data_IF_336440347286
#
_entry.id   IF_336440347286
#
_cell.length_a   1.000
_cell.length_b   1.000
_cell.length_c   1.000
_cell.angle_alpha   90.00
_cell.angle_beta   90.00
_cell.angle_gamma   90.00
#
_symmetry.space_group_name_H-M   'P 1'
#
loop_
_entity.id
_entity.type
_entity.pdbx_description
1 polymer ?
#
# COMPACT_ATOMS: atom_id res chain seq x y z
N UNK A 1 -13.39 10.26 1.22
CA UNK A 1 -12.94 9.51 2.61
C UNK A 1 -11.00 8.80 2.70
N UNK A 2 -10.76 10.10 1.71
CA UNK A 2 -9.17 9.80 2.20
C UNK A 2 -8.51 10.37 3.52
N UNK A 3 -9.58 12.10 3.74
CA UNK A 3 -9.11 12.24 5.41
C UNK A 3 -9.78 11.75 6.40
N UNK A 4 -10.43 10.56 6.19
CA UNK A 4 -10.81 9.59 7.29
C UNK A 4 -9.65 8.71 7.73
N UNK A 5 -8.76 8.34 6.44
CA UNK A 5 -7.30 7.31 6.32
C UNK A 5 -6.29 7.80 6.77
N UNK A 6 -6.36 9.53 6.40
CA UNK A 6 -5.19 10.53 6.90
C UNK A 6 -5.12 10.34 8.47
N UNK A 7 -6.40 10.98 8.94
CA UNK A 7 -6.72 10.75 10.11
C UNK A 7 -6.25 9.58 11.36
N UNK A 8 -6.76 8.12 10.85
CA UNK A 8 -6.38 6.53 11.04
C UNK A 8 -5.14 6.83 11.39
N UNK A 9 -3.81 6.84 10.15
CA UNK A 9 -2.66 7.06 10.00
C UNK A 9 -2.02 8.74 11.04
N UNK A 10 -2.88 9.51 10.81
CA UNK A 10 -2.02 10.34 11.96
C UNK A 10 -2.47 10.05 13.41
N UNK A 11 -3.92 9.10 13.86
CA UNK A 11 -3.84 8.94 15.05
C UNK A 11 -2.75 7.73 15.44
N UNK A 12 -2.81 6.75 14.63
CA UNK A 12 -1.92 5.45 14.82
C UNK A 12 -0.12 6.14 14.77
N UNK A 13 0.27 7.06 14.14
CA UNK A 13 1.55 7.84 14.26
C UNK A 13 1.56 8.44 16.10
N UNK A 14 0.46 9.05 16.04
CA UNK A 14 0.31 9.76 18.12
C UNK A 14 0.65 8.76 18.86
N UNK A 15 -0.03 7.55 18.95
CA UNK A 15 0.16 6.82 19.41
C UNK A 15 1.14 5.83 19.67
N UNK A 16 2.07 5.98 18.47
CA UNK A 16 3.42 5.32 18.39
C UNK A 16 4.25 6.06 19.28
N UNK A 17 4.15 7.59 18.78
CA UNK A 17 4.96 8.27 18.99
C UNK A 17 4.86 8.96 20.79
N UNK A 18 3.36 9.18 21.26
CA UNK A 18 3.71 8.76 22.38
C UNK A 18 4.31 8.40 23.72
N UNK A 19 5.32 9.17 23.90
CA UNK A 19 5.85 8.60 25.31
C UNK A 19 5.42 7.87 26.02
N UNK A 20 5.90 6.49 25.91
CA UNK A 20 5.12 5.18 26.81
C UNK A 20 5.40 5.14 28.34
N UNK A 21 4.20 5.86 29.17
CA UNK A 21 4.91 5.93 30.39
C UNK A 21 4.88 5.06 31.41
N UNK A 22 6.15 4.39 31.12
CA UNK A 22 6.89 3.50 32.28
C UNK A 22 7.17 2.28 31.34
N UNK A 23 8.20 2.05 30.60
CA UNK A 23 9.09 0.62 31.46
C UNK A 23 10.24 0.82 30.54
N UNK A 24 11.98 1.59 31.78
CA UNK A 24 13.37 1.28 30.84
C UNK A 24 13.20 0.61 29.63
N UNK A 25 14.12 1.69 29.00
CA UNK A 25 14.63 1.86 27.93
C UNK A 25 14.91 -0.05 27.30
N UNK A 26 14.52 -0.22 25.99
CA UNK A 26 15.39 -1.09 25.24
C UNK A 26 15.66 -0.25 23.79
N UNK A 27 17.04 -0.41 23.51
CA UNK A 27 17.61 0.40 22.26
C UNK A 27 17.02 -0.52 20.97
N UNK A 28 17.21 0.81 19.65
CA UNK A 28 16.71 0.16 18.78
C UNK A 28 15.37 0.19 18.42
N UNK A 29 14.28 0.58 19.28
CA UNK A 29 13.13 1.05 18.78
C UNK A 29 12.77 1.45 17.17
N UNK A 30 12.38 0.43 16.39
CA UNK A 30 11.51 0.60 14.95
C UNK A 30 11.36 1.31 14.12
N UNK A 31 13.00 1.72 13.70
CA UNK A 31 12.98 2.51 12.77
C UNK A 31 12.24 2.16 11.77
N UNK A 32 12.02 0.96 11.16
CA UNK A 32 11.18 0.88 10.10
C UNK A 32 9.80 0.85 10.04
N UNK A 33 8.71 0.55 11.17
CA UNK A 33 7.50 0.68 11.80
C UNK A 33 7.19 1.95 11.39
N UNK A 34 7.49 3.04 12.11
CA UNK A 34 7.08 4.38 12.70
C UNK A 34 7.93 5.09 10.59
N UNK A 35 8.84 4.45 9.86
CA UNK A 35 8.83 4.99 8.49
C UNK A 35 7.57 4.50 7.64
N UNK A 36 7.05 3.74 7.80
CA UNK A 36 6.57 2.82 7.01
C UNK A 36 4.94 3.62 7.60
N UNK A 37 5.05 4.01 8.51
CA UNK A 37 3.74 4.53 8.37
C UNK A 37 3.82 6.30 8.52
N UNK A 38 4.81 6.68 8.72
CA UNK A 38 4.78 8.32 7.97
C UNK A 38 4.99 8.24 6.88
N UNK A 39 5.68 7.46 6.00
CA UNK A 39 5.29 7.14 4.59
C UNK A 39 4.22 7.04 4.23
N UNK A 40 3.22 6.10 5.31
CA UNK A 40 1.66 5.99 4.58
C UNK A 40 1.16 7.53 4.92
N UNK A 41 1.03 8.29 6.50
CA UNK A 41 0.93 9.60 6.39
C UNK A 41 1.01 10.61 5.28
N UNK A 42 2.16 10.65 4.90
CA UNK A 42 2.66 11.38 3.46
C UNK A 42 1.75 11.40 2.35
N UNK A 43 1.90 10.07 2.21
CA UNK A 43 0.84 9.39 0.94
C UNK A 43 -0.52 10.25 0.98
N UNK A 44 -1.23 10.00 1.77
CA UNK A 44 -2.40 9.95 1.87
C UNK A 44 -2.76 11.41 2.56
N UNK A 45 -1.76 12.64 3.06
CA UNK A 45 -1.76 13.71 3.03
C UNK A 45 -1.63 14.02 1.16
N UNK A 46 -1.12 13.57 0.87
CA UNK A 46 -0.74 13.99 -0.70
C UNK A 46 -1.94 13.53 -1.52
N UNK A 47 -2.28 12.28 -1.63
CA UNK A 47 -3.89 11.79 -2.07
C UNK A 47 -4.89 12.61 -1.43
N UNK A 48 -4.69 13.17 -0.50
CA UNK A 48 -6.19 14.34 0.33
C UNK A 48 -6.21 15.65 -0.46
N UNK A 49 -4.77 16.33 -1.04
CA UNK A 49 -4.47 17.22 -1.71
C UNK A 49 -5.15 16.89 -2.94
N UNK A 50 -4.75 16.12 -3.65
CA UNK A 50 -4.99 15.63 -4.87
C UNK A 50 -6.75 15.63 -5.02
N UNK A 51 -7.11 14.86 -4.42
CA UNK A 51 -8.18 14.54 -3.86
C UNK A 51 -9.29 16.36 -4.01
N UNK A 52 -8.55 16.93 -2.87
CA UNK A 52 -9.22 18.02 -2.62
C UNK A 52 -8.97 19.01 -4.27
N UNK A 53 -8.32 19.07 -4.70
CA UNK A 53 -7.92 19.83 -6.36
C UNK A 53 -8.64 19.01 -7.09
N UNK A 54 -8.78 18.32 -7.60
CA UNK A 54 -10.37 17.23 -8.39
C UNK A 54 -11.49 18.11 -7.82
N UNK A 55 -11.65 17.92 -6.85
CA UNK A 55 -13.01 17.34 -6.20
C UNK A 55 -14.03 19.75 -6.46
N UNK A 56 -12.66 20.04 -6.31
CA UNK A 56 -13.21 21.87 -6.89
C UNK A 56 -12.64 22.34 -8.37
N UNK A 57 -12.73 21.32 -9.27
CA UNK A 57 -12.72 21.65 -11.03
C UNK A 57 -14.52 21.41 -11.28
N UNK A 58 -14.58 22.34 -12.00
CA UNK A 58 -16.38 21.85 -12.57
C UNK A 58 -16.12 20.73 -13.57
N UNK A 59 -16.67 19.54 -13.02
CA UNK A 59 -16.97 18.13 -13.49
C UNK A 59 -17.73 18.31 -14.54
N UNK A 60 -18.55 18.92 -15.38
CA UNK A 60 -18.98 19.21 -16.65
C UNK A 60 -17.97 19.55 -17.81
N UNK A 61 -17.38 20.30 -17.55
CA UNK A 61 -15.84 21.01 -18.15
C UNK A 61 -14.94 19.83 -18.39
N UNK A 62 -14.57 19.32 -17.09
CA UNK A 62 -13.00 18.62 -16.79
C UNK A 62 -13.16 17.25 -16.57
N UNK A 63 -14.06 16.36 -16.94
CA UNK A 63 -14.59 15.49 -16.84
C UNK A 63 -13.24 14.29 -17.00
N UNK A 64 -12.87 14.45 -18.61
CA UNK A 64 -11.96 13.85 -19.12
C UNK A 64 -10.71 14.16 -18.75
N UNK A 65 -10.07 14.90 -18.26
CA UNK A 65 -8.97 15.37 -17.17
C UNK A 65 -8.74 14.50 -16.02
N UNK A 66 -10.25 14.61 -15.38
CA UNK A 66 -10.46 14.35 -13.96
C UNK A 66 -9.96 12.84 -14.17
N UNK A 67 -10.53 12.10 -14.82
CA UNK A 67 -10.34 10.38 -15.20
C UNK A 67 -9.02 10.25 -15.25
N UNK A 68 -8.33 11.15 -15.81
CA UNK A 68 -7.04 10.32 -16.00
C UNK A 68 -5.74 11.02 -14.74
N UNK A 69 -6.10 12.21 -13.91
CA UNK A 69 -5.91 12.66 -12.49
C UNK A 69 -6.24 11.45 -11.82
N UNK A 70 -7.31 11.18 -11.71
CA UNK A 70 -8.29 10.40 -10.38
C UNK A 70 -7.26 8.90 -10.77
N UNK A 71 -7.08 8.33 -11.91
CA UNK A 71 -6.52 7.13 -12.13
C UNK A 71 -5.02 7.02 -11.38
N UNK A 72 -4.31 8.54 -11.55
CA UNK A 72 -3.29 8.17 -10.92
C UNK A 72 -2.58 8.70 -9.39
N UNK A 73 -3.89 9.47 -9.31
CA UNK A 73 -3.52 9.43 -7.41
C UNK A 73 -4.40 8.47 -7.12
N UNK A 74 -5.52 7.58 -7.93
CA UNK A 74 -5.41 5.84 -7.20
C UNK A 74 -4.82 5.12 -6.86
N UNK A 75 -3.06 5.35 -7.90
CA UNK A 75 -1.89 4.59 -7.44
C UNK A 75 -1.58 5.25 -6.07
N UNK A 76 -1.61 6.56 -5.44
CA UNK A 76 -0.92 6.94 -4.62
C UNK A 76 -1.44 6.42 -3.71
N UNK A 77 -2.65 6.64 -3.48
CA UNK A 77 -3.64 6.22 -2.55
C UNK A 77 -3.80 5.02 -2.37
N UNK A 78 -3.62 3.77 -3.24
CA UNK A 78 -3.54 2.51 -3.22
C UNK A 78 -1.68 1.98 -2.01
N UNK A 79 -1.23 2.78 -2.51
CA UNK A 79 0.14 2.61 -1.80
C UNK A 79 0.77 3.01 -0.62
N UNK A 80 -0.23 4.04 -0.63
CA UNK A 80 -0.44 4.48 1.26
C UNK A 80 -1.04 3.78 1.83
N UNK A 81 -2.17 2.75 1.36
CA UNK A 81 -3.19 1.59 2.02
C UNK A 81 -2.16 0.63 2.52
N UNK A 82 -1.44 0.49 1.29
CA UNK A 82 -0.37 -0.93 1.44
C UNK A 82 0.72 -0.66 2.52
N UNK A 83 0.94 0.66 2.64
CA UNK A 83 2.03 1.01 3.75
C UNK A 83 1.48 1.49 4.91
N UNK A 84 0.21 1.18 5.17
CA UNK A 84 -0.55 1.50 6.43
C UNK A 84 -0.60 0.56 7.46
N UNK A 85 -1.26 -0.71 6.12
CA UNK A 85 -1.64 -1.90 7.02
C UNK A 85 -0.51 -2.83 7.23
N UNK A 86 0.66 -2.59 6.39
CA UNK A 86 2.15 -3.19 6.78
C UNK A 86 2.83 -2.43 8.19
N UNK A 87 2.42 -0.93 8.12
CA UNK A 87 2.91 -0.64 9.39
C UNK A 87 2.17 -0.94 10.65
N UNK A 88 0.71 -0.93 10.01
CA UNK A 88 0.01 -2.20 11.44
C UNK A 88 0.51 -3.39 11.82
N UNK A 89 0.58 -4.05 10.74
CA UNK A 89 1.07 -5.71 10.82
C UNK A 89 2.05 -5.54 11.71
N UNK A 90 3.46 -4.67 11.37
CA UNK A 90 5.07 -4.73 12.61
C UNK A 90 3.96 -4.66 13.54
N UNK A 91 3.16 -3.34 14.06
CA UNK A 91 2.98 -2.87 14.87
C UNK A 91 2.38 -4.12 16.19
N UNK A 92 0.76 -4.57 15.22
CA UNK A 92 0.62 -5.93 15.92
C UNK A 92 1.17 -6.92 16.33
N UNK A 93 2.35 -7.50 15.80
CA UNK A 93 3.20 -8.17 16.15
C UNK A 93 4.48 -7.93 17.45
N UNK A 94 4.93 -6.49 17.45
CA UNK A 94 5.70 -5.81 18.53
C UNK A 94 5.06 -5.57 19.83
N UNK A 95 3.51 -5.55 19.74
CA UNK A 95 2.52 -5.24 20.71
C UNK A 95 2.48 -6.72 21.64
N UNK A 96 2.43 -7.56 20.76
CA UNK A 96 2.54 -9.63 21.39
C UNK A 96 0.69 -9.36 21.15
N UNK A 97 0.23 -8.91 19.83
CA UNK A 97 -1.39 -9.45 19.66
C UNK A 97 -1.06 -10.82 18.89
N UNK A 98 -2.31 -11.17 19.17
CA UNK A 98 -2.59 -12.91 18.41
C UNK A 98 -1.51 -13.27 17.24
N UNK A 99 -0.93 -13.88 17.05
CA UNK A 99 -0.49 -14.43 16.06
C UNK A 99 -1.16 -14.41 15.07
N UNK A 100 -2.64 -15.15 15.02
CA UNK A 100 -3.28 -15.27 14.11
C UNK A 100 -3.62 -14.15 13.21
N UNK A 101 -3.86 -12.66 14.40
CA UNK A 101 -4.59 -11.49 13.44
C UNK A 101 -3.51 -10.97 12.73
N UNK A 102 -2.10 -11.04 14.02
CA UNK A 102 -0.76 -10.30 13.04
C UNK A 102 -0.45 -10.96 11.88
N UNK A 103 -0.66 -12.17 11.37
CA UNK A 103 -0.63 -13.23 10.30
C UNK A 103 -1.60 -12.62 9.13
N UNK A 104 -2.66 -12.67 9.55
CA UNK A 104 -3.80 -12.08 8.84
C UNK A 104 -3.49 -10.60 8.44
N UNK A 105 -3.32 -9.61 9.41
CA UNK A 105 -2.96 -8.47 8.70
C UNK A 105 -1.59 -8.34 7.43
N UNK A 106 -1.00 -9.09 7.88
CA UNK A 106 0.08 -9.61 7.03
C UNK A 106 -0.63 -9.61 5.38
N UNK A 107 -1.07 -10.82 5.31
CA UNK A 107 -1.65 -11.44 4.41
C UNK A 107 -2.57 -9.87 3.86
N UNK A 108 -3.13 -9.78 4.53
CA UNK A 108 -3.74 -8.16 3.86
C UNK A 108 -3.03 -7.16 3.38
N UNK A 109 -2.19 -6.83 3.62
CA UNK A 109 -1.08 -5.91 3.94
C UNK A 109 0.03 -6.49 2.36
N UNK A 110 0.32 -7.56 2.30
CA UNK A 110 1.53 -7.99 1.06
C UNK A 110 0.45 -8.53 0.13
N UNK A 111 -0.73 -8.66 0.15
CA UNK A 111 -1.50 -9.38 -1.30
C UNK A 111 -2.95 -8.97 -1.50
N UNK A 112 -3.98 -8.79 -0.60
CA UNK A 112 -4.93 -8.36 -0.82
C UNK A 112 -5.30 -6.99 -1.40
N UNK A 113 -4.55 -5.93 -0.40
CA UNK A 113 -4.45 -4.55 -0.30
C UNK A 113 -3.79 -4.14 -1.82
N UNK A 114 -2.58 -4.47 -1.92
CA UNK A 114 -1.81 -4.60 -3.22
C UNK A 114 -2.69 -4.65 -4.66
N UNK A 115 -3.57 -6.23 -4.23
CA UNK A 115 -4.48 -6.48 -5.29
C UNK A 115 -5.44 -5.15 -6.12
N UNK A 116 -6.07 -5.43 -4.82
CA UNK A 116 -6.91 -4.17 -4.32
C UNK A 116 -6.88 -2.94 -5.54
N UNK A 117 -6.03 -2.62 -4.97
CA UNK A 117 -4.99 -1.00 -5.72
C UNK A 117 -5.30 -1.18 -7.12
N UNK A 118 -4.22 -2.24 -7.54
CA UNK A 118 -4.45 -2.75 -8.77
C UNK A 118 -5.92 -2.28 -9.64
N UNK A 119 -6.59 -3.33 -9.30
CA UNK A 119 -7.92 -3.38 -9.23
C UNK A 119 -8.48 -1.91 -9.60
N UNK A 120 -8.63 -0.93 -8.67
CA UNK A 120 -9.14 0.23 -8.57
C UNK A 120 -7.91 1.18 -9.68
N UNK A 121 -6.51 0.79 -9.76
CA UNK A 121 -6.40 1.41 -10.98
C UNK A 121 -6.99 1.12 -12.37
N UNK A 122 -7.01 -0.17 -12.25
CA UNK A 122 -7.80 -0.71 -13.63
C UNK A 122 -8.80 -0.66 -14.11
N UNK A 123 -9.88 -0.06 -13.02
CA UNK A 123 -11.27 0.38 -13.24
C UNK A 123 -11.34 2.16 -13.40
N UNK A 124 -10.17 2.93 -12.82
CA UNK A 124 -10.09 4.15 -13.38
C UNK A 124 -9.19 4.45 -14.84
N UNK A 125 -8.83 3.28 -15.27
CA UNK A 125 -8.50 3.50 -16.98
C UNK A 125 -9.61 3.03 -17.57
N UNK A 126 -10.62 2.22 -17.06
CA UNK A 126 -11.62 1.46 -17.69
C UNK A 126 -12.46 3.24 -17.74
N UNK A 127 -12.66 3.91 -17.01
CA UNK A 127 -13.53 5.19 -17.03
C UNK A 127 -13.02 6.20 -18.15
N UNK A 128 -11.36 6.13 -18.21
CA UNK A 128 -10.27 6.45 -19.21
C UNK A 128 -11.15 6.17 -20.42
N UNK A 129 -11.19 4.92 -20.59
CA UNK A 129 -11.53 4.47 -22.05
C UNK A 129 -13.10 4.53 -22.33
N UNK A 130 -13.77 4.47 -21.42
CA UNK A 130 -15.12 4.95 -21.68
C UNK A 130 -15.68 6.47 -21.94
N UNK A 131 -14.77 7.06 -21.04
CA UNK A 131 -14.79 9.04 -21.56
C UNK A 131 -14.02 9.24 -23.28
N UNK A 132 -12.92 8.58 -23.41
CA UNK A 132 -12.53 8.76 -24.59
C UNK A 132 -13.14 7.84 -26.12
N UNK A 133 -14.22 7.10 -25.56
CA UNK A 133 -15.32 6.16 -26.55
C UNK A 133 -16.15 7.16 -27.04
N UNK A 134 -16.60 8.46 -25.50
CA UNK A 134 -17.99 9.46 -25.56
C UNK A 134 -17.52 10.59 -26.56
N UNK A 135 -16.28 10.98 -26.55
CA UNK A 135 -15.58 11.72 -26.88
C UNK A 135 -15.12 11.30 -28.99
N UNK A 136 -16.00 9.87 -28.82
CA UNK A 136 -15.97 9.79 -30.45
C UNK A 136 -17.68 9.34 -31.12
N UNK A 137 -18.48 9.91 -29.90
CA UNK A 137 -19.80 9.70 -30.07
C UNK A 137 -20.23 8.12 -30.11
N UNK A 138 -19.54 6.92 -29.93
CA UNK A 138 -19.48 6.25 -29.28
C UNK A 138 -20.38 5.97 -27.45
N UNK A 139 -20.87 4.51 -27.72
CA UNK A 139 -21.63 4.18 -26.20
C UNK A 139 -20.46 4.56 -25.04
N UNK A 140 -20.81 5.22 -23.76
CA UNK A 140 -20.06 5.36 -22.82
C UNK A 140 -19.92 3.97 -22.11
N UNK A 141 -19.87 2.93 -22.05
CA UNK A 141 -19.46 1.61 -21.54
C UNK A 141 -17.97 1.34 -21.12
N UNK A 142 -17.70 1.28 -19.61
CA UNK A 142 -16.69 0.98 -18.75
C UNK A 142 -16.44 -0.57 -18.79
N UNK A 143 -15.31 -0.76 -19.19
CA UNK A 143 -15.10 -2.16 -19.79
C UNK A 143 -13.85 -2.22 -19.02
N UNK A 144 -13.15 -3.05 -18.38
CA UNK A 144 -11.80 -3.08 -17.43
C UNK A 144 -11.06 -3.43 -18.79
N UNK A 145 -10.04 -2.71 -18.65
CA UNK A 145 -8.95 -3.41 -19.96
C UNK A 145 -8.67 -4.89 -19.52
N UNK A 146 -8.42 -5.55 -20.46
CA UNK A 146 -7.87 -7.16 -20.09
C UNK A 146 -6.88 -7.28 -19.54
N UNK A 147 -5.42 -6.59 -20.15
CA UNK A 147 -4.14 -5.67 -19.39
C UNK A 147 -4.23 -5.97 -17.79
N UNK A 148 -5.31 -4.83 -17.28
CA UNK A 148 -5.81 -4.77 -16.12
C UNK A 148 -6.06 -5.32 -15.53
N UNK A 149 -7.07 -6.12 -16.03
CA UNK A 149 -7.68 -7.50 -15.30
C UNK A 149 -6.42 -8.98 -15.05
N UNK A 150 -5.65 -8.68 -16.25
CA UNK A 150 -4.38 -9.75 -16.20
C UNK A 150 -3.62 -9.73 -15.28
N UNK A 151 -2.84 -8.30 -15.02
CA UNK A 151 -1.87 -8.01 -14.20
C UNK A 151 -2.33 -7.56 -12.24
N UNK A 152 -3.83 -7.49 -12.22
CA UNK A 152 -4.33 -7.61 -10.89
C UNK A 152 -4.28 -9.01 -10.47
N UNK A 153 -4.75 -10.27 -11.50
CA UNK A 153 -4.36 -11.36 -10.84
C UNK A 153 -3.06 -12.17 -10.76
N UNK A 154 -1.91 -11.81 -11.66
CA UNK A 154 -1.05 -12.31 -12.06
C UNK A 154 0.26 -11.33 -10.51
N UNK A 155 -0.50 -10.44 -10.14
CA UNK A 155 0.16 -9.15 -8.87
C UNK A 155 -0.26 -10.79 -7.35
N UNK A 156 -1.51 -10.92 -7.57
CA UNK A 156 -1.91 -11.19 -6.72
C UNK A 156 -1.12 -12.83 -6.26
N UNK A 157 -1.42 -13.49 -7.11
CA UNK A 157 -0.73 -14.58 -7.70
C UNK A 157 0.74 -14.83 -7.05
N UNK A 158 1.90 -13.65 -7.82
CA UNK A 158 3.08 -13.27 -7.36
C UNK A 158 2.92 -13.03 -5.76
N UNK A 159 2.47 -11.91 -5.28
CA UNK A 159 2.78 -11.56 -3.71
C UNK A 159 2.22 -12.83 -2.67
N UNK A 160 1.17 -13.75 -3.05
CA UNK A 160 0.97 -14.66 -2.55
C UNK A 160 1.71 -15.72 -2.41
N UNK A 161 2.46 -16.08 -3.55
CA UNK A 161 3.64 -17.35 -3.96
C UNK A 161 4.63 -16.69 -2.57
N UNK A 162 4.66 -15.37 -2.69
CA UNK A 162 5.82 -14.47 -1.88
C UNK A 162 6.18 -15.09 -0.21
N UNK A 163 5.00 -14.90 -0.14
CA UNK A 163 4.26 -15.74 1.37
C UNK A 163 4.77 -17.08 2.04
N UNK A 164 4.81 -17.70 0.93
CA UNK A 164 5.66 -19.24 1.06
C UNK A 164 6.90 -19.44 1.89
N UNK A 165 6.93 -20.25 2.68
CA UNK A 165 8.08 -20.59 3.76
C UNK A 165 9.08 -20.81 3.12
N UNK A 166 9.68 -21.21 1.20
CA UNK A 166 10.47 -21.31 0.84
C UNK A 166 11.34 -19.95 0.27
N UNK A 167 9.88 -19.39 -0.27
CA UNK A 167 10.41 -17.69 -0.84
C UNK A 167 11.17 -17.10 0.39
N UNK A 168 10.27 -17.18 1.90
CA UNK A 168 10.71 -16.51 2.40
C UNK A 168 11.36 -16.37 2.95
N UNK A 169 12.23 -17.76 2.99
CA UNK A 169 13.86 -18.12 3.22
C UNK A 169 14.59 -17.53 2.66
N UNK A 170 14.61 -17.42 1.09
CA UNK A 170 15.57 -16.90 0.12
C UNK A 170 15.48 -15.14 0.45
N UNK A 171 13.89 -14.71 0.44
CA UNK A 171 13.98 -13.09 0.76
C UNK A 171 14.48 -12.96 2.25
N UNK A 172 14.95 -13.35 3.18
CA UNK A 172 14.78 -12.48 4.40
C UNK A 172 16.46 -12.28 4.60
N UNK A 173 17.53 -12.42 3.59
CA UNK A 173 18.92 -12.00 3.21
C UNK A 173 18.47 -10.48 2.82
N UNK A 174 17.27 -10.60 2.09
CA UNK A 174 17.18 -8.62 2.08
C UNK A 174 16.32 -8.15 2.76
N UNK A 175 15.76 -8.64 4.00
CA UNK A 175 14.86 -7.93 4.51
C UNK A 175 15.09 -6.46 5.20
N UNK A 176 16.45 -6.10 5.55
CA UNK A 176 17.11 -5.11 6.55
C UNK A 176 17.01 -4.12 5.54
N UNK A 177 17.61 -4.27 3.95
CA UNK A 177 17.30 -3.08 3.31
C UNK A 177 15.84 -3.07 2.29
N UNK A 178 14.98 -3.97 2.04
CA UNK A 178 13.48 -4.06 2.25
C UNK A 178 13.28 -2.76 2.94
N UNK A 179 13.06 -3.25 4.54
CA UNK A 179 12.59 -2.53 5.22
C UNK A 179 13.02 -1.35 5.16
N UNK A 180 13.58 -0.39 4.80
CA UNK A 180 14.19 1.04 4.85
C UNK A 180 13.75 0.94 2.95
N UNK A 181 13.74 0.70 2.34
CA UNK A 181 13.79 1.33 0.83
C UNK A 181 12.44 0.99 0.46
N UNK A 182 11.35 0.33 0.89
CA UNK A 182 9.92 0.06 0.85
C UNK A 182 9.23 1.10 0.73
N UNK A 183 9.18 1.54 2.37
CA UNK A 183 9.19 3.29 2.65
C UNK A 183 9.18 4.36 2.22
N UNK A 184 10.72 4.25 1.47
CA UNK A 184 11.37 5.88 0.43
C UNK A 184 10.53 5.61 -1.05
N UNK A 185 10.50 4.27 -1.28
CA UNK A 185 9.62 4.08 -2.51
C UNK A 185 8.14 4.73 -2.90
N UNK A 186 7.28 4.28 -1.86
CA UNK A 186 6.55 4.81 -2.01
C UNK A 186 6.61 6.37 -1.14
N UNK A 187 6.87 7.06 -0.80
CA UNK A 187 6.91 8.33 -0.89
C UNK A 187 7.66 9.00 -1.82
N UNK A 188 8.53 8.64 -2.71
CA UNK A 188 8.98 8.87 -3.81
C UNK A 188 8.27 8.73 -5.17
N UNK A 189 7.54 7.67 -5.02
CA UNK A 189 6.18 7.31 -6.27
C UNK A 189 4.95 7.85 -5.64
N UNK A 190 4.77 8.28 -4.50
CA UNK A 190 3.24 9.60 -4.13
C UNK A 190 3.63 10.68 -5.05
N UNK A 191 5.25 11.72 -4.27
CA UNK A 191 5.79 12.41 -4.58
C UNK A 191 5.92 12.71 -6.24
N UNK A 192 6.39 11.77 -7.12
CA UNK A 192 5.87 11.88 -8.87
C UNK A 192 4.33 11.43 -9.10
N UNK A 193 3.84 10.93 -8.59
CA UNK A 193 2.69 11.26 -8.63
C UNK A 193 1.60 12.42 -8.36
N UNK A 194 1.84 13.36 -7.40
CA UNK A 194 1.53 14.34 -6.77
C UNK A 194 2.41 15.25 -8.25
N UNK A 195 3.36 15.47 -8.70
CA UNK A 195 3.76 16.46 -9.55
C UNK A 195 3.29 15.68 -10.95
N UNK A 196 3.31 14.95 -11.16
CA UNK A 196 2.59 14.64 -12.78
C UNK A 196 1.02 15.13 -12.65
N UNK A 197 -0.04 14.82 -11.15
CA UNK A 197 -1.07 14.93 -11.36
C UNK A 197 -1.17 16.41 -11.42
N UNK A 198 -0.85 17.31 -10.95
CA UNK A 198 -0.55 18.68 -10.70
C UNK A 198 -0.38 19.47 -12.27
N UNK A 199 1.19 19.23 -12.94
CA UNK A 199 1.10 19.15 -14.70
C UNK A 199 -0.60 18.91 -15.21
N UNK A 200 -0.68 17.83 -15.25
CA UNK A 200 -1.59 17.46 -15.98
C UNK A 200 -3.22 18.42 -15.43
N UNK A 201 -3.45 19.03 -14.26
CA UNK A 201 -4.33 19.56 -14.02
C UNK A 201 -4.14 20.98 -14.52
N UNK A 202 -2.56 21.14 -14.97
CA UNK A 202 -2.73 22.94 -15.75
C UNK A 202 -3.06 22.61 -16.96
N UNK A 203 -3.41 21.37 -17.83
CA UNK A 203 -3.60 21.07 -18.99
C UNK A 203 -4.92 21.25 -19.68
N UNK A 204 -5.17 21.01 -20.65
CA UNK A 204 -6.30 21.24 -21.20
C UNK A 204 -7.43 20.19 -20.69
N UNK A 205 -8.69 20.79 -20.47
CA UNK A 205 -9.77 20.06 -19.88
C UNK A 205 -9.94 18.74 -20.70
N UNK A 206 -9.65 18.83 -22.17
CA UNK A 206 -10.25 17.29 -22.82
C UNK A 206 -9.10 16.46 -22.71
N UNK A 207 -7.49 16.61 -22.06
CA UNK A 207 -6.81 15.84 -21.78
C UNK A 207 -7.33 14.34 -21.57
N UNK A 208 -6.89 13.15 -22.14
CA UNK A 208 -6.95 12.22 -21.82
C UNK A 208 -5.75 11.23 -22.28
N UNK A 209 -5.07 10.32 -21.48
CA UNK A 209 -3.87 9.43 -21.90
C UNK A 209 -4.63 8.72 -23.35
N UNK A 210 -3.83 8.98 -24.26
CA UNK A 210 -3.68 7.64 -24.72
C UNK A 210 -4.07 6.23 -24.53
N UNK A 211 -4.39 5.33 -25.50
CA UNK A 211 -4.20 3.79 -25.10
C UNK A 211 -2.85 3.48 -24.58
N UNK A 212 -1.63 3.44 -25.69
CA UNK A 212 -0.55 3.18 -25.48
C UNK A 212 0.16 3.72 -23.76
N UNK A 213 -0.35 5.43 -23.67
CA UNK A 213 0.10 5.75 -22.22
C UNK A 213 -0.73 5.08 -21.15
N UNK A 214 -1.58 4.51 -21.37
CA UNK A 214 -2.57 3.94 -20.51
C UNK A 214 -2.00 2.22 -19.84
N UNK A 215 -1.81 1.31 -20.77
CA UNK A 215 -1.48 0.29 -20.91
C UNK A 215 -0.06 0.13 -20.26
N UNK A 216 0.51 1.37 -20.40
CA UNK A 216 2.54 1.59 -19.60
C UNK A 216 1.95 1.53 -18.39
N UNK A 217 0.91 3.03 -18.26
CA UNK A 217 0.68 3.49 -16.70
C UNK A 217 0.34 1.83 -16.18
N UNK A 218 -0.81 1.21 -16.45
CA UNK A 218 -0.96 -0.02 -16.04
C UNK A 218 0.35 -1.09 -15.63
N UNK A 219 0.95 -1.13 -16.25
CA UNK A 219 2.08 -2.19 -15.92
C UNK A 219 3.09 -1.24 -15.53
N UNK A 220 3.42 -0.24 -15.35
CA UNK A 220 4.11 0.65 -14.10
C UNK A 220 4.04 0.19 -12.61
N UNK A 221 1.87 0.56 -12.57
CA UNK A 221 1.58 0.49 -11.54
C UNK A 221 1.72 -1.22 -10.87
N UNK A 222 1.71 -2.31 -11.51
CA UNK A 222 1.85 -3.04 -11.29
C UNK A 222 2.78 -4.02 -10.77
N UNK A 223 4.07 -3.11 -11.69
CA UNK A 223 5.55 -3.36 -11.21
C UNK A 223 5.69 -2.81 -9.86
N UNK A 224 5.01 -1.45 -9.64
CA UNK A 224 5.47 -0.76 -8.67
C UNK A 224 4.79 -1.49 -6.83
N UNK A 225 3.49 -1.52 -7.56
CA UNK A 225 2.54 -1.99 -6.16
C UNK A 225 3.30 -3.94 -5.92
N UNK A 226 4.04 -4.46 -7.19
CA UNK A 226 4.46 -5.73 -6.69
C UNK A 226 5.77 -5.50 -6.08
N UNK A 227 6.62 -4.40 -6.59
CA UNK A 227 7.57 -4.39 -5.68
C UNK A 227 7.64 -3.93 -4.46
N UNK A 228 6.41 -3.11 -4.05
CA UNK A 228 6.59 -2.16 -2.82
C UNK A 228 6.05 -4.15 -2.34
N UNK A 229 4.75 -4.92 -2.69
CA UNK A 229 4.21 -5.89 -2.02
C UNK A 229 5.65 -6.74 -1.77
N UNK A 230 6.04 -7.30 -2.52
CA UNK A 230 7.63 -7.85 -2.21
C UNK A 230 8.47 -7.66 -1.63
N UNK A 231 9.06 -6.15 -0.50
CA UNK A 231 9.87 -5.88 -0.33
C UNK A 231 9.19 -5.72 0.88
N UNK A 232 7.85 -5.49 1.40
CA UNK A 232 7.19 -5.88 2.37
C UNK A 232 7.03 -7.14 2.64
N UNK A 233 7.14 -7.86 2.04
CA UNK A 233 6.76 -9.44 2.11
C UNK A 233 8.30 -9.83 3.03
N UNK A 234 9.02 -9.07 1.66
CA UNK A 234 10.53 -9.72 2.66
C UNK A 234 11.13 -8.70 3.84
N UNK A 235 10.54 -8.29 4.14
CA UNK A 235 11.12 -7.25 5.64
C UNK A 235 9.85 -8.02 6.57
N UNK A 236 9.40 -8.87 6.56
CA UNK A 236 8.27 -9.84 7.04
C UNK A 236 9.22 -11.07 7.35
N UNK A 237 9.45 -11.30 6.38
CA UNK A 237 10.53 -13.22 6.97
C UNK A 237 11.59 -12.68 8.18
N UNK A 238 11.77 -12.07 8.62
CA UNK A 238 12.84 -12.28 9.77
C UNK A 238 12.29 -11.72 11.12
N UNK A 239 10.91 -11.62 11.41
CA UNK A 239 9.87 -11.48 12.27
C UNK A 239 10.20 -12.98 12.92
N UNK A 240 10.63 -13.28 14.26
CA UNK A 240 10.54 -14.05 14.98
C UNK A 240 8.92 -15.02 15.32
N UNK A 241 9.02 -16.13 15.13
CA UNK A 241 7.90 -16.50 14.83
C UNK A 241 7.66 -16.78 16.52
N UNK A 242 6.55 -15.92 17.11
CA UNK A 242 6.28 -15.87 18.44
C UNK A 242 5.54 -17.54 18.57
N UNK A 243 5.58 -18.39 17.91
CA UNK A 243 5.85 -20.08 17.62
C UNK A 243 6.20 -20.42 18.80
N UNK A 244 7.60 -20.11 18.51
CA UNK A 244 9.22 -20.99 19.18
C UNK A 244 9.12 -20.08 21.02
N UNK A 245 7.65 -20.06 21.44
CA UNK A 245 7.50 -19.72 22.96
C UNK A 245 7.72 -21.19 23.58
N UNK A 246 7.98 -22.37 22.74
CA UNK A 246 7.97 -23.74 23.77
C UNK A 246 9.29 -23.87 24.87
N UNK A 247 9.40 -22.68 25.72
CA UNK A 247 10.70 -23.58 26.82
C UNK A 247 9.65 -22.56 27.67
N UNK A 248 8.38 -22.78 28.41
CA UNK A 248 7.90 -22.57 29.62
C UNK A 248 8.41 -23.15 30.20
N UNK A 249 10.04 -23.32 30.70
CA UNK A 249 10.56 -24.08 32.23
C UNK A 249 9.34 -24.87 32.39
N UNK A 250 9.10 -26.20 32.53
CA UNK A 250 8.55 -26.99 33.14
C UNK A 250 8.98 -26.26 34.49
N UNK A 251 7.86 -26.35 35.43
CA UNK A 251 8.21 -26.04 36.56
C UNK A 251 8.75 -26.97 37.30
N UNK A 252 9.85 -26.40 38.30
CA UNK A 252 10.51 -27.68 38.29
C UNK A 252 10.16 -28.69 39.88
N UNK A 253 9.67 -29.92 39.39
CA UNK A 253 8.87 -30.84 40.44
C UNK A 253 9.06 -30.70 41.46
N UNK A 254 8.23 -30.12 42.46
CA UNK A 254 8.35 -29.62 44.28
C UNK A 254 8.50 -31.15 44.80
N UNK A 255 9.66 -31.55 45.56
CA UNK A 255 9.51 -32.86 45.83
C UNK A 255 8.56 -32.69 47.04
N UNK A 256 7.52 -33.82 46.95
CA UNK A 256 6.68 -33.89 47.62
C UNK A 256 7.81 -34.31 49.25
N UNK A 257 7.88 -34.07 49.85
CA UNK A 257 8.35 -34.41 51.53
C UNK A 257 7.22 -35.68 52.18
N UNK A 258 7.77 -36.86 52.26
CA UNK A 258 7.23 -37.79 52.62
C UNK A 258 7.72 -37.64 54.23
#
# INVERSE_FOLDING_TARGET
MTGVLAGFAFAALVLILAPGSGSTRTPSWSAGASLTLLSALIALIVTTLLYSLLAGEDMEAARARAATVELIDGLAFGLAVVALFQGVAVLMRRAGVDPVAARAARVAGVVVFPALAMYFVAQGAADTEAMRAAFRGEPCVAAIPPLGAGLTVALGLVLAVSLTSRVQAVMAAYAERCRVWAPILVILASGVAALVAGDLGTRSPTLLLSPRALDVFLAVSALLLGAVGLMFSASGATAPDADIIEDFPKEPAIPRRR
#
